data_IF_768383767975
#
_entry.id   IF_768383767975
#
_cell.length_a   1.000
_cell.length_b   1.000
_cell.length_c   1.000
_cell.angle_alpha   90.00
_cell.angle_beta   90.00
_cell.angle_gamma   90.00
#
_symmetry.space_group_name_H-M   'P 1'
#
loop_
_entity.id
_entity.type
_entity.pdbx_description
1 polymer ?
#
# COMPACT_ATOMS: atom_id res chain seq x y z
N UNK A 1 -4.08 23.54 -11.93
CA UNK A 1 -5.46 22.56 -11.62
C UNK A 1 -6.47 22.27 -12.06
N UNK A 2 -6.98 21.76 -12.00
CA UNK A 2 -8.44 21.14 -12.79
C UNK A 2 -8.96 19.75 -12.18
N UNK A 3 -10.26 19.73 -11.99
CA UNK A 3 -11.01 19.12 -11.00
C UNK A 3 -12.64 18.43 -12.21
N UNK A 4 -12.53 17.33 -11.78
CA UNK A 4 -13.81 16.44 -12.95
C UNK A 4 -14.50 15.62 -11.75
N UNK A 5 -15.91 15.77 -11.81
CA UNK A 5 -16.41 15.27 -10.71
C UNK A 5 -17.52 14.74 -11.10
N UNK A 6 -18.45 13.70 -10.73
CA UNK A 6 -19.63 13.02 -10.71
C UNK A 6 -19.94 12.84 -12.74
N UNK A 7 -18.41 11.75 -13.35
CA UNK A 7 -18.60 11.57 -14.76
C UNK A 7 -19.20 10.46 -14.82
N UNK A 8 -20.36 10.17 -16.29
CA UNK A 8 -20.84 10.00 -16.59
C UNK A 8 -20.52 8.50 -17.72
N UNK A 9 -19.19 8.19 -17.84
CA UNK A 9 -18.74 7.56 -19.41
C UNK A 9 -19.34 6.46 -19.22
N UNK A 10 -20.43 5.90 -19.20
CA UNK A 10 -20.55 4.18 -19.32
C UNK A 10 -20.31 3.95 -20.40
N UNK A 11 -20.36 4.57 -22.06
CA UNK A 11 -19.73 4.06 -22.95
C UNK A 11 -18.36 4.59 -23.17
N UNK A 12 -17.36 5.42 -22.08
CA UNK A 12 -16.10 5.11 -22.85
C UNK A 12 -15.42 3.86 -21.82
N UNK A 13 -14.36 3.79 -23.14
CA UNK A 13 -13.90 2.45 -22.35
C UNK A 13 -12.15 3.31 -21.45
N UNK A 14 -11.78 4.75 -21.49
CA UNK A 14 -11.13 5.10 -21.25
C UNK A 14 -10.90 6.87 -20.57
N UNK A 15 -10.64 7.16 -20.01
CA UNK A 15 -10.55 9.06 -19.92
C UNK A 15 -10.55 10.06 -21.02
N UNK A 16 -11.43 11.12 -21.32
CA UNK A 16 -11.61 11.41 -22.53
C UNK A 16 -10.87 12.11 -23.18
N UNK A 17 -10.25 11.98 -24.32
CA UNK A 17 -9.11 12.91 -25.22
C UNK A 17 -8.73 13.66 -24.76
N UNK A 18 -9.67 14.89 -24.71
CA UNK A 18 -9.34 16.05 -24.54
C UNK A 18 -8.71 16.23 -23.52
N UNK A 19 -8.54 15.83 -22.22
CA UNK A 19 -7.59 15.49 -21.19
C UNK A 19 -6.14 16.45 -21.54
N UNK A 20 -5.80 16.03 -23.06
CA UNK A 20 -4.60 16.17 -23.34
C UNK A 20 -4.13 17.82 -23.51
N UNK A 21 -5.14 18.54 -23.98
CA UNK A 21 -5.20 19.90 -24.09
C UNK A 21 -5.28 20.97 -22.97
N UNK A 22 -5.08 20.09 -21.27
CA UNK A 22 -4.37 20.45 -20.39
C UNK A 22 -2.91 20.46 -19.70
N UNK A 23 -2.34 20.88 -20.92
CA UNK A 23 -0.55 20.93 -21.17
C UNK A 23 -0.01 21.38 -19.92
N UNK A 24 -0.58 22.40 -19.65
CA UNK A 24 0.03 23.43 -18.02
C UNK A 24 -0.19 22.48 -16.70
N UNK A 25 -1.16 21.95 -17.03
CA UNK A 25 -1.64 21.11 -15.77
C UNK A 25 -1.01 20.72 -14.83
N UNK A 26 -0.46 20.90 -13.57
CA UNK A 26 0.01 20.42 -12.78
C UNK A 26 -0.45 19.26 -11.89
N UNK A 27 -1.71 19.80 -11.45
CA UNK A 27 -2.34 18.51 -10.62
C UNK A 27 -4.02 18.37 -11.45
N UNK A 28 -4.49 16.99 -11.45
CA UNK A 28 -5.50 16.82 -12.27
C UNK A 28 -6.42 15.98 -11.22
N UNK A 29 -7.73 15.84 -11.55
CA UNK A 29 -8.42 14.69 -10.10
C UNK A 29 -9.98 14.60 -11.27
N UNK A 30 -9.65 13.51 -11.33
CA UNK A 30 -10.99 12.97 -11.67
C UNK A 30 -11.61 11.97 -10.34
N UNK A 31 -13.03 12.37 -9.93
CA UNK A 31 -13.40 11.85 -9.26
C UNK A 31 -14.83 11.41 -9.03
N UNK A 32 -15.65 10.19 -8.50
CA UNK A 32 -16.70 9.35 -8.72
C UNK A 32 -17.06 9.35 -10.34
N UNK A 33 -17.29 8.05 -10.71
CA UNK A 33 -18.16 7.58 -12.17
C UNK A 33 -19.13 6.86 -11.60
N UNK A 34 -20.58 7.12 -12.37
CA UNK A 34 -21.77 6.45 -12.45
C UNK A 34 -20.82 5.22 -12.12
N UNK A 35 -21.97 3.91 -11.66
CA UNK A 35 -22.10 2.87 -11.72
C UNK A 35 -20.71 2.28 -11.46
N UNK A 36 -19.38 2.96 -10.97
CA UNK A 36 -17.84 2.21 -10.75
C UNK A 36 -17.75 1.15 -11.07
N UNK A 37 -18.79 0.01 -10.52
CA UNK A 37 -18.37 -1.35 -9.62
C UNK A 37 -19.07 -1.99 -10.99
N UNK A 38 -19.76 -1.44 -11.94
CA UNK A 38 -20.26 -2.01 -13.18
C UNK A 38 -18.59 -2.14 -14.84
N UNK A 39 -17.71 -1.26 -14.26
CA UNK A 39 -17.40 -0.55 -15.51
C UNK A 39 -15.61 -1.27 -15.03
N UNK A 40 -15.31 -1.37 -16.49
CA UNK A 40 -13.88 -2.17 -16.87
C UNK A 40 -12.61 -0.66 -17.17
N UNK A 41 -12.63 0.65 -16.37
CA UNK A 41 -11.83 1.33 -17.60
C UNK A 41 -10.60 1.51 -17.56
N UNK A 42 -9.70 2.18 -18.46
CA UNK A 42 -8.90 2.43 -18.17
C UNK A 42 -8.15 3.92 -17.89
N UNK A 43 -7.18 4.45 -17.67
CA UNK A 43 -6.65 5.54 -17.68
C UNK A 43 -6.68 6.21 -19.24
N UNK A 44 -6.04 5.24 -20.53
CA UNK A 44 -6.02 5.63 -21.99
C UNK A 44 -4.86 6.43 -21.77
N UNK A 45 -4.40 6.61 -23.02
CA UNK A 45 -3.34 6.84 -23.65
C UNK A 45 -2.94 8.61 -23.44
N UNK A 46 -3.77 9.37 -23.22
CA UNK A 46 -3.57 10.80 -23.41
C UNK A 46 -3.64 11.38 -21.89
N UNK A 47 -2.95 11.15 -21.03
CA UNK A 47 -2.72 11.85 -19.52
C UNK A 47 -1.06 11.37 -19.72
N UNK A 48 -0.45 10.60 -20.65
CA UNK A 48 0.84 10.82 -20.88
C UNK A 48 1.51 12.27 -22.09
N UNK A 49 0.47 13.06 -22.04
CA UNK A 49 1.29 14.17 -22.28
C UNK A 49 0.81 15.17 -21.59
N UNK A 50 0.77 14.90 -20.36
CA UNK A 50 0.78 16.13 -19.83
C UNK A 50 2.25 15.99 -19.02
N UNK A 51 3.01 17.05 -19.58
CA UNK A 51 4.03 16.54 -19.35
C UNK A 51 4.76 17.17 -17.75
N UNK A 52 3.82 18.55 -17.43
CA UNK A 52 4.03 19.13 -15.77
C UNK A 52 3.43 18.18 -15.04
N UNK A 53 2.62 17.33 -15.00
CA UNK A 53 1.71 17.05 -14.16
C UNK A 53 2.64 16.09 -12.89
N UNK A 54 2.12 16.66 -12.03
CA UNK A 54 3.01 16.17 -10.47
C UNK A 54 1.80 15.31 -9.80
N UNK A 55 0.59 16.18 -9.75
CA UNK A 55 -0.35 15.22 -8.86
C UNK A 55 -1.80 14.49 -9.18
N UNK A 56 -1.72 13.66 -8.94
CA UNK A 56 -3.14 12.57 -10.13
C UNK A 56 -4.05 12.11 -9.50
N UNK A 57 -5.44 12.44 -9.33
CA UNK A 57 -6.03 11.44 -8.64
C UNK A 57 -7.17 11.22 -9.69
N UNK A 58 -7.19 9.47 -9.31
CA UNK A 58 -8.62 9.40 -10.27
C UNK A 58 -9.17 7.81 -9.34
N UNK A 59 -10.01 9.00 -8.44
CA UNK A 59 -10.84 7.91 -7.38
C UNK A 59 -12.00 7.43 -7.53
N UNK A 60 -12.82 6.40 -7.11
CA UNK A 60 -14.28 5.97 -7.93
C UNK A 60 -14.47 6.16 -8.88
N UNK A 61 -13.21 5.64 -9.85
CA UNK A 61 -13.78 5.89 -11.34
C UNK A 61 -14.08 4.98 -12.11
N UNK A 62 -13.67 3.64 -11.44
CA UNK A 62 -14.06 2.14 -12.13
C UNK A 62 -12.92 1.66 -12.96
N UNK A 63 -11.54 2.21 -12.64
CA UNK A 63 -10.40 1.58 -13.22
C UNK A 63 -9.95 0.07 -12.63
N UNK A 64 -9.83 -0.76 -13.89
CA UNK A 64 -8.84 -2.04 -13.75
C UNK A 64 -7.84 -2.16 -14.46
N UNK A 65 -7.17 -0.94 -15.17
CA UNK A 65 -5.64 -1.38 -15.27
C UNK A 65 -5.78 0.06 -15.80
N UNK A 66 -4.11 0.87 -15.71
CA UNK A 66 -3.52 1.65 -15.96
C UNK A 66 -3.34 1.49 -17.72
N UNK A 67 -3.25 2.63 -18.86
CA UNK A 67 -2.47 2.76 -19.71
C UNK A 67 -0.74 2.77 -19.46
N UNK A 68 -0.15 1.99 -20.57
CA UNK A 68 1.63 1.95 -20.25
C UNK A 68 2.15 3.27 -20.35
N UNK A 69 1.54 4.17 -21.38
CA UNK A 69 2.16 5.26 -21.26
C UNK A 69 1.93 6.18 -20.29
N UNK A 70 0.98 5.72 -19.26
CA UNK A 70 0.84 6.45 -17.93
C UNK A 70 2.83 6.82 -17.64
N UNK A 71 3.48 5.52 -17.69
CA UNK A 71 4.82 5.81 -17.30
C UNK A 71 5.79 7.02 -17.66
N UNK A 72 4.86 7.96 -19.04
CA UNK A 72 6.08 9.07 -19.01
C UNK A 72 5.20 9.82 -18.36
N UNK A 73 4.87 9.88 -17.39
CA UNK A 73 4.54 11.10 -16.12
C UNK A 73 5.78 11.18 -15.30
N UNK A 74 6.79 12.08 -15.57
CA UNK A 74 7.86 11.50 -15.13
C UNK A 74 8.09 12.34 -13.70
N UNK A 75 7.25 13.72 -13.77
CA UNK A 75 7.52 14.60 -12.38
C UNK A 75 5.87 14.61 -11.66
N UNK A 76 5.32 13.31 -11.65
CA UNK A 76 4.34 12.32 -10.92
C UNK A 76 4.87 12.30 -9.62
N UNK A 77 4.01 12.97 -8.89
CA UNK A 77 4.94 12.78 -7.24
C UNK A 77 4.35 12.15 -6.30
N UNK A 78 2.44 12.36 -6.66
CA UNK A 78 1.74 12.39 -5.90
C UNK A 78 0.75 11.04 -6.93
N UNK A 79 -0.11 10.26 -6.33
CA UNK A 79 -0.70 9.31 -7.21
C UNK A 79 -1.91 8.67 -6.05
N UNK A 80 -2.86 8.89 -6.38
CA UNK A 80 -4.30 8.60 -5.93
C UNK A 80 -5.28 7.70 -6.55
N UNK A 81 -5.41 6.24 -6.78
CA UNK A 81 -6.40 5.13 -6.88
C UNK A 81 -7.25 4.78 -6.29
N UNK A 82 -7.30 5.18 -5.29
CA UNK A 82 -8.33 4.95 -4.38
C UNK A 82 -10.04 4.94 -4.98
N UNK A 83 -10.58 3.86 -4.60
CA UNK A 83 -11.61 3.37 -4.74
C UNK A 83 -11.95 2.44 -6.25
N UNK A 84 -11.26 2.44 -6.61
CA UNK A 84 -11.38 1.62 -8.17
C UNK A 84 -11.51 0.42 -8.29
N UNK A 85 -11.47 -0.60 -9.50
CA UNK A 85 -11.50 -2.02 -9.45
C UNK A 85 -10.33 -2.72 -9.61
N UNK A 86 -9.27 -2.41 -8.58
CA UNK A 86 -8.29 -3.26 -9.54
C UNK A 86 -7.71 -4.86 -8.79
N UNK A 87 -8.10 -5.21 -9.74
CA UNK A 87 -7.24 -7.05 -9.29
C UNK A 87 -6.01 -6.97 -9.03
N UNK A 88 -4.84 -6.74 -9.40
CA UNK A 88 -3.78 -6.58 -8.96
C UNK A 88 -2.88 -4.95 -9.15
N UNK A 89 -2.32 -4.80 -8.33
CA UNK A 89 -1.32 -3.85 -8.46
C UNK A 89 -0.66 -3.26 -10.00
N UNK A 90 -1.05 -2.60 -10.42
CA UNK A 90 -0.60 -2.16 -11.65
C UNK A 90 1.08 -2.09 -11.72
N UNK A 91 1.76 -2.77 -12.74
CA UNK A 91 2.98 -2.76 -12.80
C UNK A 91 3.50 -1.44 -13.46
N UNK A 92 2.85 -0.41 -13.94
CA UNK A 92 3.58 1.00 -14.42
C UNK A 92 3.87 1.64 -13.41
N UNK A 93 3.10 1.74 -11.80
CA UNK A 93 3.04 2.35 -11.02
C UNK A 93 4.21 2.33 -10.50
N UNK A 94 4.99 1.29 -10.52
CA UNK A 94 6.49 1.36 -10.09
C UNK A 94 7.48 1.59 -11.05
N UNK A 95 7.32 2.31 -12.41
CA UNK A 95 7.86 3.01 -13.38
C UNK A 95 7.67 4.73 -12.65
N UNK A 96 6.47 4.79 -12.09
CA UNK A 96 5.97 6.25 -11.51
C UNK A 96 7.04 6.56 -10.34
N UNK A 97 6.77 5.12 -9.47
CA UNK A 97 7.71 5.79 -8.11
C UNK A 97 8.90 5.53 -8.44
N UNK A 98 9.84 5.61 -9.50
CA UNK A 98 11.57 5.81 -9.66
C UNK A 98 11.46 7.29 -9.54
N UNK A 99 10.58 8.37 -10.08
CA UNK A 99 10.47 9.52 -9.81
C UNK A 99 11.10 10.16 -8.25
N UNK A 100 12.34 10.39 -7.96
CA UNK A 100 12.77 10.60 -6.76
C UNK A 100 11.91 11.72 -5.24
N UNK A 101 10.86 12.63 -6.28
CA UNK A 101 10.12 13.07 -5.63
C UNK A 101 8.69 12.47 -5.45
N UNK A 102 8.56 11.09 -5.66
CA UNK A 102 7.03 10.46 -5.83
C UNK A 102 7.30 9.99 -4.12
N UNK A 103 6.56 10.77 -3.58
CA UNK A 103 6.18 10.55 -1.86
C UNK A 103 5.03 9.69 -1.73
N UNK A 104 3.87 9.51 -1.98
CA UNK A 104 2.41 9.67 -1.96
C UNK A 104 1.88 8.42 -3.07
N UNK A 105 1.40 7.07 -2.39
CA UNK A 105 0.12 6.38 -3.44
C UNK A 105 -0.89 5.93 -2.55
N UNK A 106 -2.16 6.23 -3.31
CA UNK A 106 -3.47 5.82 -2.53
C UNK A 106 -3.88 4.51 -3.33
N UNK A 107 -4.17 3.26 -2.59
CA UNK A 107 -4.98 2.50 -3.11
C UNK A 107 -6.06 1.92 -2.18
N UNK A 108 -6.59 2.36 -1.56
CA UNK A 108 -7.62 1.88 -0.40
C UNK A 108 -8.84 2.02 -1.57
N UNK A 109 -9.37 0.93 -0.99
CA UNK A 109 -10.72 0.68 -1.48
C UNK A 109 -11.12 0.31 -2.89
N UNK A 110 -10.21 -0.61 -3.39
CA UNK A 110 -10.16 -0.51 -4.91
C UNK A 110 -11.13 -1.96 -5.00
N UNK A 111 -11.81 -2.43 -4.44
CA UNK A 111 -12.56 -3.65 -5.00
C UNK A 111 -14.08 -3.34 -5.92
N UNK A 112 -14.30 -4.21 -6.08
CA UNK A 112 -15.91 -3.94 -6.82
C UNK A 112 -16.97 -3.99 -6.39
N UNK A 113 -17.08 -5.07 -5.95
CA UNK A 113 -18.46 -4.99 -4.51
C UNK A 113 -18.30 -5.41 -3.45
N UNK A 114 -18.61 -4.95 -2.15
CA UNK A 114 -18.34 -5.47 -0.81
C UNK A 114 -18.55 -6.66 -0.86
N UNK A 115 -17.96 -7.65 -0.14
CA UNK A 115 -17.99 -8.99 0.04
C UNK A 115 -17.46 -9.79 1.45
N UNK A 116 -18.22 -9.33 2.62
CA UNK A 116 -17.58 -9.19 3.73
C UNK A 116 -16.79 -10.51 4.23
N UNK A 117 -17.64 -11.61 3.99
CA UNK A 117 -17.44 -13.00 3.86
C UNK A 117 -17.02 -13.59 2.80
N UNK A 118 -15.89 -14.10 2.48
CA UNK A 118 -15.13 -14.45 1.46
C UNK A 118 -15.43 -16.06 1.30
N UNK A 119 -15.73 -16.99 2.77
CA UNK A 119 -15.96 -18.17 2.74
C UNK A 119 -17.47 -18.57 2.20
N UNK A 120 -18.01 -17.64 1.61
CA UNK A 120 -19.66 -17.90 1.08
C UNK A 120 -19.80 -17.14 -0.55
N UNK A 121 -18.66 -16.41 -0.82
CA UNK A 121 -18.44 -16.41 -2.04
C UNK A 121 -18.61 -17.02 -3.13
N UNK A 122 -19.74 -16.63 -3.96
CA UNK A 122 -20.24 -17.69 -4.97
C UNK A 122 -19.42 -16.92 -6.52
N UNK A 123 -19.02 -16.40 -6.48
CA UNK A 123 -17.98 -15.54 -7.70
C UNK A 123 -16.92 -14.88 -7.00
N UNK A 124 -15.50 -15.20 -6.86
CA UNK A 124 -14.24 -14.53 -6.79
C UNK A 124 -13.28 -13.91 -7.86
N UNK A 125 -14.24 -14.31 -8.94
CA UNK A 125 -13.41 -13.45 -10.14
C UNK A 125 -13.86 -12.20 -10.51
N UNK A 126 -13.11 -11.22 -11.18
CA UNK A 126 -13.17 -9.67 -10.87
C UNK A 126 -13.22 -8.75 -9.75
N UNK A 127 -13.11 -9.71 -8.20
CA UNK A 127 -13.27 -8.80 -7.12
C UNK A 127 -13.23 -7.64 -6.82
N UNK A 128 -11.86 -7.07 -7.80
CA UNK A 128 -11.06 -6.02 -7.59
C UNK A 128 -10.21 -6.31 -6.01
N UNK A 129 -10.11 -5.52 -5.24
CA UNK A 129 -9.40 -4.97 -3.93
C UNK A 129 -7.79 -5.96 -4.03
N UNK A 130 -7.22 -6.17 -4.73
CA UNK A 130 -5.76 -6.64 -4.59
C UNK A 130 -6.47 -8.51 -4.89
N UNK A 131 -7.28 -8.97 -4.85
CA UNK A 131 -7.39 -10.36 -4.69
C UNK A 131 -6.48 -11.33 -5.44
N UNK A 132 -5.82 -11.02 -6.22
CA UNK A 132 -5.17 -11.68 -6.96
C UNK A 132 -3.78 -11.17 -7.06
N UNK A 133 -3.25 -10.48 -5.82
CA UNK A 133 -2.16 -9.60 -5.70
C UNK A 133 -1.15 -11.01 -5.65
N UNK A 134 0.03 -11.10 -5.91
CA UNK A 134 1.64 -11.87 -5.96
C UNK A 134 2.22 -11.42 -4.84
N UNK A 135 2.90 -12.19 -4.21
CA UNK A 135 3.69 -11.76 -3.28
C UNK A 135 4.41 -10.78 -3.97
N UNK A 136 5.66 -10.75 -4.89
CA UNK A 136 6.23 -9.98 -5.90
C UNK A 136 6.53 -8.61 -5.75
N UNK A 137 5.06 -8.35 -6.49
CA UNK A 137 4.52 -6.59 -6.47
C UNK A 137 4.40 -5.83 -5.18
N UNK A 138 3.78 -6.71 -4.18
CA UNK A 138 3.29 -6.02 -3.43
C UNK A 138 4.68 -6.33 -1.60
N UNK A 139 5.77 -7.40 -2.01
CA UNK A 139 7.19 -6.86 -1.62
C UNK A 139 7.78 -5.67 -2.70
N UNK A 140 7.93 -5.83 -3.96
CA UNK A 140 8.16 -4.25 -4.40
C UNK A 140 7.72 -3.25 -3.79
N UNK A 141 6.67 -2.88 -3.74
CA UNK A 141 5.89 -1.80 -3.17
C UNK A 141 6.20 -1.39 -1.65
N UNK A 142 6.17 -2.43 -0.60
CA UNK A 142 7.08 -2.46 0.76
C UNK A 142 8.55 -2.09 0.91
N UNK A 143 9.50 -2.46 -0.01
CA UNK A 143 10.82 -1.94 -0.10
C UNK A 143 11.00 -0.59 -0.19
N UNK A 144 10.28 -0.26 -1.14
CA UNK A 144 10.02 1.68 -1.58
C UNK A 144 10.57 2.32 -0.51
N UNK A 145 11.68 3.29 -0.59
CA UNK A 145 12.11 4.31 0.82
C UNK A 145 11.74 5.58 0.46
N UNK A 146 11.47 5.91 -0.68
CA UNK A 146 11.07 7.16 -0.92
C UNK A 146 9.40 7.60 -0.52
N UNK A 147 8.76 6.50 0.05
CA UNK A 147 7.08 6.88 0.40
C UNK A 147 6.82 7.46 1.99
N UNK A 148 6.23 8.43 1.85
CA UNK A 148 5.64 9.11 3.33
C UNK A 148 4.04 8.88 3.59
N UNK A 149 3.56 8.33 2.53
CA UNK A 149 2.01 8.16 2.68
C UNK A 149 2.02 6.79 1.25
N UNK A 150 1.10 5.24 1.98
CA UNK A 150 0.90 4.30 1.74
C UNK A 150 -0.35 4.06 1.86
N UNK A 151 -1.53 3.66 1.27
CA UNK A 151 -3.19 3.25 1.50
C UNK A 151 -3.45 2.48 0.91
N UNK A 152 -3.23 1.30 1.67
CA UNK A 152 -4.05 0.14 1.20
C UNK A 152 -4.78 -0.95 1.64
N UNK A 153 -5.20 0.07 3.01
CA UNK A 153 -6.48 -0.39 3.27
C UNK A 153 -8.28 -0.94 2.81
N UNK A 154 -8.75 -1.35 3.56
CA UNK A 154 -10.59 -1.94 2.93
C UNK A 154 -9.96 -2.58 1.40
N UNK A 155 -9.24 -3.63 1.24
CA UNK A 155 -9.40 -4.36 0.03
C UNK A 155 -9.44 -5.66 0.42
N UNK A 156 -9.05 -6.59 -0.24
CA UNK A 156 -8.60 -7.85 -0.39
C UNK A 156 -7.34 -8.49 -0.21
N UNK A 157 -6.28 -7.72 0.17
CA UNK A 157 -4.71 -8.43 0.05
C UNK A 157 -5.11 -9.51 0.97
N UNK A 158 -4.76 -10.46 0.66
CA UNK A 158 -4.52 -11.77 1.59
C UNK A 158 -2.96 -12.88 1.48
N UNK A 159 -2.95 -13.65 2.50
CA UNK A 159 -1.44 -14.31 2.65
C UNK A 159 -0.73 -13.20 3.85
N UNK A 160 0.34 -13.51 3.98
CA UNK A 160 1.01 -12.80 5.02
C UNK A 160 2.25 -12.03 4.36
N UNK A 161 2.34 -11.36 5.85
CA UNK A 161 3.27 -10.17 5.44
C UNK A 161 4.67 -10.84 5.37
N UNK A 162 5.42 -10.44 4.15
CA UNK A 162 6.80 -10.52 3.67
C UNK A 162 7.40 -10.08 4.94
N UNK A 163 8.62 -11.58 5.36
CA UNK A 163 9.27 -11.00 6.48
C UNK A 163 10.65 -10.32 6.02
N UNK A 164 11.06 -10.89 4.91
CA UNK A 164 12.27 -10.37 4.28
C UNK A 164 13.36 -11.31 4.84
N UNK A 165 13.09 -12.21 5.40
CA UNK A 165 14.41 -12.89 6.20
C UNK A 165 14.41 -14.67 5.54
N UNK A 166 15.44 -15.37 5.16
CA UNK A 166 15.42 -16.96 5.23
C UNK A 166 14.87 -17.45 5.87
N UNK A 167 15.09 -18.83 6.30
CA UNK A 167 14.25 -19.80 7.19
C UNK A 167 14.98 -19.87 8.23
N UNK A 168 16.58 -19.07 8.14
CA UNK A 168 18.05 -19.02 8.76
C UNK A 168 17.72 -18.06 9.95
N UNK A 169 16.87 -17.22 9.43
CA UNK A 169 17.19 -15.75 9.93
C UNK A 169 17.72 -14.35 9.57
N UNK A 170 18.29 -14.86 8.64
CA UNK A 170 19.19 -14.51 7.74
C UNK A 170 18.43 -13.40 6.63
N UNK A 171 18.84 -11.96 6.08
CA UNK A 171 18.35 -11.09 5.84
C UNK A 171 18.59 -11.62 3.97
N UNK A 172 17.48 -11.59 3.30
CA UNK A 172 17.51 -12.18 2.13
C UNK A 172 18.30 -11.74 0.98
N UNK A 173 18.82 -11.99 0.04
CA UNK A 173 19.64 -11.47 -0.99
C UNK A 173 18.84 -10.25 -1.54
N UNK A 174 19.70 -8.90 -1.62
CA UNK A 174 19.29 -7.80 -2.23
C UNK A 174 17.87 -7.00 -1.57
N UNK A 175 17.75 -8.06 -0.67
CA UNK A 175 17.09 -6.91 0.68
C UNK A 175 17.91 -6.43 1.31
N UNK A 176 17.70 -4.43 1.07
CA UNK A 176 18.41 -3.34 2.13
C UNK A 176 18.04 -4.18 3.69
N UNK A 177 19.08 -3.28 4.19
CA UNK A 177 19.18 -3.59 5.72
C UNK A 177 19.07 -1.64 6.01
N UNK A 178 18.50 -1.65 7.55
CA UNK A 178 18.64 -0.39 8.29
C UNK A 178 20.23 -0.06 8.03
N UNK A 179 21.08 -1.20 8.60
CA UNK A 179 22.40 -0.71 8.65
C UNK A 179 22.71 -0.10 7.63
N UNK A 180 22.35 -0.76 6.49
CA UNK A 180 22.96 -0.19 5.19
C UNK A 180 22.20 1.57 4.76
N UNK A 181 21.38 1.71 4.99
CA UNK A 181 20.14 2.26 4.92
C UNK A 181 20.61 4.02 5.87
N UNK A 182 21.34 3.34 7.07
CA UNK A 182 21.95 4.47 7.77
C UNK A 182 23.69 4.92 7.56
N UNK A 183 24.13 4.34 7.31
CA UNK A 183 25.59 4.53 6.65
C UNK A 183 25.15 5.68 5.38
N UNK A 184 24.17 5.66 4.51
CA UNK A 184 23.81 6.75 3.14
C UNK A 184 23.29 7.88 3.85
N UNK A 185 22.99 7.46 5.21
CA UNK A 185 21.87 9.10 5.69
C UNK A 185 22.31 9.25 6.93
N UNK A 186 23.41 9.63 7.19
CA UNK A 186 23.77 9.53 8.62
C UNK A 186 23.57 10.49 9.42
N UNK A 187 22.34 11.63 8.42
CA UNK A 187 21.37 12.57 9.92
C UNK A 187 20.19 11.67 10.59
N UNK A 188 19.70 10.79 10.16
CA UNK A 188 18.67 9.69 10.60
C UNK A 188 18.76 9.67 11.98
N UNK A 189 19.41 10.74 12.76
CA UNK A 189 19.72 9.65 14.30
C UNK A 189 18.94 9.12 14.98
N UNK A 190 17.22 9.31 14.95
CA UNK A 190 16.05 8.82 15.23
C UNK A 190 16.18 7.04 15.19
N UNK A 191 17.10 6.85 13.84
CA UNK A 191 16.85 5.84 13.11
C UNK A 191 18.18 4.97 14.18
N UNK A 192 19.13 5.27 14.44
CA UNK A 192 20.30 4.62 15.15
C UNK A 192 20.21 3.72 15.89
N UNK A 193 19.25 3.64 16.66
CA UNK A 193 18.21 2.05 17.73
C UNK A 193 18.59 1.04 17.36
N UNK A 194 18.04 0.97 15.55
CA UNK A 194 18.36 -0.24 14.72
C UNK A 194 19.64 0.00 14.45
N UNK A 195 20.66 0.08 14.53
CA UNK A 195 22.29 -0.26 14.12
C UNK A 195 22.55 -1.26 14.45
N UNK A 196 23.30 -2.15 13.87
CA UNK A 196 23.66 -3.34 14.35
C UNK A 196 22.75 -4.33 14.07
N UNK A 197 21.20 -4.47 13.98
CA UNK A 197 20.40 -5.33 14.05
C UNK A 197 20.02 -6.27 13.07
N UNK A 198 20.21 -6.01 11.62
CA UNK A 198 20.33 -6.42 10.46
C UNK A 198 18.92 -6.39 10.17
N UNK A 199 17.81 -5.82 10.42
CA UNK A 199 16.62 -5.79 9.92
C UNK A 199 16.45 -5.22 8.50
N UNK A 200 15.76 -5.35 8.17
CA UNK A 200 14.84 -5.08 6.42
C UNK A 200 14.67 -3.53 6.63
N UNK A 201 15.15 -2.93 5.84
CA UNK A 201 14.53 -1.64 5.28
C UNK A 201 13.05 -1.60 4.71
N UNK A 202 12.16 -2.06 5.30
CA UNK A 202 11.03 -1.55 4.65
C UNK A 202 10.61 -0.11 4.78
N UNK A 203 9.90 0.67 3.98
CA UNK A 203 9.36 2.18 4.56
C UNK A 203 9.61 2.79 4.93
N UNK A 204 11.30 3.46 5.38
CA UNK A 204 12.10 3.97 6.10
C UNK A 204 11.34 5.29 6.10
N UNK A 205 10.42 6.04 5.62
CA UNK A 205 10.56 7.66 5.27
C UNK A 205 8.89 7.57 5.28
N UNK A 206 7.83 6.42 5.85
CA UNK A 206 6.80 5.91 5.80
C UNK A 206 5.90 7.22 7.34
N UNK A 207 4.77 7.93 7.05
CA UNK A 207 4.29 8.19 8.15
C UNK A 207 2.60 8.59 7.75
N UNK A 208 2.42 7.86 7.26
CA UNK A 208 0.49 7.63 7.38
C UNK A 208 0.24 5.91 5.93
N UNK A 209 0.68 5.14 7.00
CA UNK A 209 0.13 3.73 6.26
C UNK A 209 -0.97 3.26 7.01
N UNK A 210 -1.49 2.41 5.81
CA UNK A 210 -2.80 1.70 6.43
C UNK A 210 -2.96 0.53 5.39
N UNK A 211 -2.85 -0.41 5.95
CA UNK A 211 -3.03 -1.76 5.55
C UNK A 211 -4.33 -2.37 5.91
N UNK A 212 -5.15 -1.93 6.92
CA UNK A 212 -6.51 -2.61 7.63
C UNK A 212 -7.48 -2.91 6.81
N UNK A 213 -8.48 -3.35 7.32
CA UNK A 213 -9.67 -4.10 6.55
C UNK A 213 -9.34 -4.81 5.50
N UNK A 214 -8.20 -5.83 5.37
CA UNK A 214 -7.68 -6.76 4.03
C UNK A 214 -7.93 -8.05 4.77
N UNK A 215 -7.62 -9.14 4.44
CA UNK A 215 -8.10 -10.37 4.34
C UNK A 215 -6.15 -10.91 4.91
N UNK A 216 -5.35 -10.60 5.13
CA UNK A 216 -3.94 -11.11 5.76
C UNK A 216 -4.07 -11.98 6.99
N UNK A 217 -2.90 -13.00 7.09
CA UNK A 217 -3.18 -13.44 8.22
C UNK A 217 -1.27 -13.78 8.24
N UNK A 218 -1.18 -14.53 9.45
CA UNK A 218 -0.08 -15.24 9.78
C UNK A 218 0.52 -14.31 10.92
N UNK A 219 1.77 -14.13 10.81
CA UNK A 219 2.71 -12.99 11.96
C UNK A 219 3.27 -12.02 11.41
N UNK A 220 2.67 -11.19 12.12
CA UNK A 220 3.36 -9.58 12.17
C UNK A 220 4.88 -9.50 11.91
N UNK A 221 5.77 -9.17 11.04
CA UNK A 221 7.01 -9.62 10.84
C UNK A 221 7.47 -8.34 12.18
N UNK A 222 9.07 -8.87 12.25
CA UNK A 222 9.37 -7.99 13.23
C UNK A 222 9.86 -6.95 12.41
N UNK A 223 10.22 -6.69 11.52
CA UNK A 223 10.49 -5.43 10.55
C UNK A 223 9.03 -4.22 11.20
N UNK A 224 8.09 -4.69 11.43
CA UNK A 224 6.47 -3.73 11.37
C UNK A 224 6.52 -4.08 12.63
N UNK A 225 6.93 -4.80 13.70
CA UNK A 225 6.51 -4.13 15.12
C UNK A 225 7.66 -3.05 15.55
N UNK A 226 8.95 -3.22 15.02
CA UNK A 226 10.42 -2.34 15.34
C UNK A 226 10.01 -1.27 14.24
N UNK A 227 9.11 -0.78 13.33
CA UNK A 227 8.89 0.04 12.52
C UNK A 227 9.26 1.34 13.04
N UNK A 228 10.45 2.13 12.90
CA UNK A 228 10.60 3.56 13.12
C UNK A 228 9.10 4.46 13.24
N UNK A 229 8.46 4.38 13.13
CA UNK A 229 7.42 5.35 12.65
C UNK A 229 5.49 4.23 13.54
N UNK A 230 5.82 3.60 14.01
CA UNK A 230 5.10 2.56 14.33
C UNK A 230 4.04 3.24 15.47
N UNK A 231 4.13 3.99 15.97
CA UNK A 231 3.63 4.52 16.63
C UNK A 231 2.71 5.85 16.40
N UNK A 232 3.33 6.09 15.11
CA UNK A 232 2.84 7.79 14.36
C UNK A 232 1.46 7.33 13.68
N UNK A 233 1.84 5.75 13.30
CA UNK A 233 0.70 5.23 12.20
C UNK A 233 -0.72 4.69 12.78
N UNK A 234 -0.89 5.07 13.79
CA UNK A 234 -2.05 4.07 14.89
C UNK A 234 -2.38 2.71 14.46
N UNK A 235 -0.96 1.47 14.74
CA UNK A 235 -1.06 0.87 13.82
C UNK A 235 -2.28 -0.31 14.61
N UNK A 236 -2.48 -0.18 15.58
CA UNK A 236 -3.77 -1.02 15.83
C UNK A 236 -5.05 -1.10 15.10
N UNK A 237 -5.34 0.21 14.32
CA UNK A 237 -6.15 0.29 14.03
C UNK A 237 -6.20 0.41 12.00
N UNK A 238 -5.22 0.55 11.93
CA UNK A 238 -5.09 1.54 10.18
C UNK A 238 -3.81 0.33 10.07
N UNK A 239 -3.42 -0.54 11.02
CA UNK A 239 -2.07 -1.37 9.38
C UNK A 239 -2.73 -2.68 10.61
N UNK A 240 -2.82 -3.76 11.73
CA UNK A 240 -3.31 -4.60 12.45
C UNK A 240 -4.73 -5.26 12.45
N UNK A 241 -5.23 -4.74 12.26
CA UNK A 241 -7.05 -4.49 12.04
C UNK A 241 -6.95 -5.05 10.67
N UNK A 242 -7.54 -6.27 10.67
CA UNK A 242 -7.75 -7.38 9.69
C UNK A 242 -9.48 -8.03 9.90
N UNK A 243 -10.39 -7.98 9.36
CA UNK A 243 -11.46 -8.33 9.07
C UNK A 243 -12.07 -9.11 7.94
N UNK A 244 -12.94 -10.24 8.42
CA UNK A 244 -13.36 -11.03 7.24
C UNK A 244 -12.88 -12.52 7.38
N UNK A 245 -13.53 -13.13 6.36
CA UNK A 245 -12.84 -14.33 6.67
C UNK A 245 -12.33 -14.68 4.84
N UNK A 246 -11.48 -15.49 4.59
CA UNK A 246 -10.83 -16.27 3.29
C UNK A 246 -11.74 -16.77 2.91
N UNK A 247 -11.42 -17.90 1.47
CA UNK A 247 -11.94 -18.85 0.81
C UNK A 247 -11.86 -19.94 1.86
N UNK A 248 -12.77 -20.69 1.47
CA UNK A 248 -12.46 -21.67 2.54
C UNK A 248 -11.59 -22.62 1.47
N UNK A 249 -10.50 -23.41 3.06
CA UNK A 249 -9.45 -24.20 1.97
C UNK A 249 -9.83 -25.57 1.36
N UNK A 250 -9.25 -26.25 1.01
CA UNK A 250 -8.94 -27.66 0.29
C UNK A 250 -9.89 -28.14 0.97
N UNK A 251 -9.80 -28.30 2.72
CA UNK A 251 -10.70 -29.31 3.79
C UNK A 251 -11.75 -28.93 4.18
N UNK A 252 -12.62 -27.50 3.56
CA UNK A 252 -14.13 -26.75 3.56
C UNK A 252 -13.92 -25.71 4.82
N UNK A 253 -12.87 -25.76 5.56
CA UNK A 253 -12.30 -24.94 6.67
C UNK A 253 -12.51 -23.62 6.40
N UNK A 254 -13.23 -23.16 7.58
CA UNK A 254 -12.85 -20.97 6.99
C UNK A 254 -12.31 -20.99 8.01
N UNK A 255 -11.19 -19.67 7.44
CA UNK A 255 -9.81 -19.00 8.03
C UNK A 255 -10.44 -17.23 8.00
N UNK A 256 -10.77 -17.23 8.97
CA UNK A 256 -10.54 -15.79 9.44
C UNK A 256 -9.63 -14.84 9.04
N UNK A 257 -9.37 -13.69 8.71
CA UNK A 257 -8.09 -12.92 8.57
C UNK A 257 -7.91 -12.13 9.95
N UNK A 258 -6.45 -11.90 10.12
CA UNK A 258 -5.74 -11.43 11.35
C UNK A 258 -4.90 -11.81 11.27
N UNK A 259 -4.07 -11.21 12.16
CA UNK A 259 -2.57 -11.75 12.51
C UNK A 259 -2.51 -12.35 13.99
N UNK A 260 -1.65 -13.72 14.17
CA UNK A 260 -1.99 -14.12 15.32
C UNK A 260 -1.06 -13.97 16.37
N UNK A 261 0.12 -12.56 16.35
CA UNK A 261 1.10 -12.22 17.20
C UNK A 261 0.56 -10.45 17.16
N UNK A 262 -0.69 -10.21 17.17
CA UNK A 262 -0.93 -8.86 17.57
C UNK A 262 -0.39 -8.20 19.11
N UNK A 263 0.11 -7.53 19.38
CA UNK A 263 0.34 -6.59 20.87
C UNK A 263 -0.87 -6.24 21.47
N UNK A 264 -1.03 -6.72 22.59
CA UNK A 264 -1.94 -5.83 23.43
C UNK A 264 -1.94 -4.05 23.52
N UNK A 265 -0.49 -3.85 23.64
CA UNK A 265 0.11 -2.57 23.60
C UNK A 265 1.55 -2.21 22.99
N UNK A 266 1.96 -1.54 23.05
CA UNK A 266 3.25 -1.58 22.88
C UNK A 266 4.34 -1.91 23.86
N UNK A 267 4.18 -2.54 24.54
CA UNK A 267 4.57 -4.15 25.44
C UNK A 267 4.32 -5.47 24.94
N UNK A 268 6.02 -5.55 24.63
CA UNK A 268 5.91 -6.68 23.73
C UNK A 268 6.37 -8.25 24.60
N UNK A 269 5.66 -7.92 26.18
CA UNK A 269 6.06 -9.18 26.89
C UNK A 269 5.27 -10.63 26.23
N UNK A 270 5.45 -11.78 26.00
CA UNK A 270 4.80 -12.43 25.21
C UNK A 270 4.72 -12.78 23.72
N UNK A 271 4.93 -11.30 23.20
CA UNK A 271 4.54 -11.43 21.69
C UNK A 271 5.64 -12.33 20.84
N UNK A 272 4.83 -13.36 20.04
CA UNK A 272 5.71 -13.98 19.07
C UNK A 272 6.63 -13.97 18.41
N UNK A 273 7.90 -13.72 18.21
CA UNK A 273 8.89 -13.09 16.93
C UNK A 273 9.29 -11.98 17.79
N UNK A 274 8.87 -11.07 18.42
CA UNK A 274 9.85 -9.84 19.27
C UNK A 274 10.96 -10.25 20.26
N UNK A 275 12.33 -9.26 19.62
CA UNK A 275 13.20 -9.71 20.03
C UNK A 275 13.70 -8.73 20.56
N UNK A 276 13.38 -7.21 20.70
CA UNK A 276 14.20 -6.13 21.28
C UNK A 276 13.27 -5.60 22.44
N UNK A 277 12.60 -6.79 23.55
CA UNK A 277 11.95 -5.76 24.36
C UNK A 277 10.94 -4.88 23.29
N UNK A 278 9.54 -4.51 24.42
CA UNK A 278 8.87 -3.37 23.84
C UNK A 278 9.31 -2.24 23.09
N UNK A 279 8.41 -1.69 22.33
CA UNK A 279 8.38 -1.11 20.77
C UNK A 279 9.42 0.39 21.79
N UNK A 280 9.17 0.95 22.94
CA UNK A 280 9.34 2.29 23.74
C UNK A 280 10.79 1.75 24.18
N UNK A 281 10.90 0.96 24.53
CA UNK A 281 12.58 0.39 25.09
C UNK A 281 13.46 0.40 24.43
N UNK A 282 13.00 0.16 22.74
CA UNK A 282 13.64 0.22 21.81
C UNK A 282 13.75 1.65 21.18
N UNK A 283 13.06 2.60 21.43
CA UNK A 283 13.11 3.73 20.75
C UNK A 283 13.45 4.75 22.05
N UNK A 284 13.94 4.65 23.02
CA UNK A 284 13.97 4.86 24.30
C UNK A 284 14.40 6.72 24.38
N UNK A 285 14.88 7.70 22.96
CA UNK A 285 15.24 8.95 22.98
C UNK A 285 14.10 9.50 21.98
N UNK A 286 13.19 8.81 21.01
CA UNK A 286 12.54 9.15 20.11
C UNK A 286 11.29 10.00 20.75
N UNK A 287 11.31 11.13 19.69
CA UNK A 287 9.66 11.97 20.09
C UNK A 287 8.76 11.06 19.64
N UNK A 288 8.30 10.92 20.96
CA UNK A 288 6.55 10.05 20.84
C UNK A 288 5.73 10.47 20.70
N UNK A 289 4.94 9.84 19.25
CA UNK A 289 3.65 10.52 19.18
C UNK A 289 2.62 11.53 20.30
N UNK A 290 2.07 12.18 19.96
CA UNK A 290 1.61 12.93 21.01
C UNK A 290 0.29 12.23 21.33
N UNK A 291 0.15 12.04 22.71
CA UNK A 291 -0.84 11.04 23.38
C UNK A 291 -1.84 11.25 22.57
N UNK A 292 -2.24 10.31 21.99
CA UNK A 292 -3.67 9.70 21.43
C UNK A 292 -4.65 9.42 22.88
#
# INVERSE_FOLDING_TARGET
>A
YVRFYMCGTENADCIPYEVRYLDAAEELVFYSNNNKERLNLSTGPYLSELAELKRLTIAYFGLTKLDPSITNLKKLEYLNLAGNNFQTIPSEIFTLMDNPDFHALRLNTNYRSLVYDLSNATNLNNLGGFYDETEAQFRRLLMHEGLDTLTLGVNYFRGSLPTFLNPDGTVEAGVRTYDQYLQENPGADTLSVLAGKNMPCVLPKIKYFTLNNNRLTGMLPKWLLYHPNLDWIDPFTLVFSQEGSLPRNEDGVVVNAGFDNVPIDFDYEGVEGAEYGGYYELYTTKELAPNN
#
